data_IF_991801714180
#
_entry.id   IF_991801714180
#
_cell.length_a   1.000
_cell.length_b   1.000
_cell.length_c   1.000
_cell.angle_alpha   90.00
_cell.angle_beta   90.00
_cell.angle_gamma   90.00
#
_symmetry.space_group_name_H-M   'P 1'
#
loop_
_entity.id
_entity.type
_entity.pdbx_description
1 polymer ?
#
# COMPACT_ATOMS: atom_id res chain seq x y z
N UNK A 1 -1.68 -8.25 9.07
CA UNK A 1 -2.45 -7.87 9.94
C UNK A 1 -2.38 -7.23 10.83
N UNK A 2 -3.47 -6.25 10.92
CA UNK A 2 -3.61 -5.07 11.80
C UNK A 2 -4.01 -5.58 13.11
N UNK A 3 -3.32 -6.14 14.27
CA UNK A 3 -3.55 -6.79 15.69
C UNK A 3 -4.69 -6.21 16.30
N UNK A 4 -5.50 -4.58 15.48
CA UNK A 4 -6.61 -5.00 16.60
C UNK A 4 -8.07 -4.97 15.66
N UNK A 5 -7.29 -4.84 14.29
CA UNK A 5 -8.49 -5.64 13.07
C UNK A 5 -9.27 -6.88 13.90
N UNK A 6 -10.04 -6.81 14.13
CA UNK A 6 -10.71 -8.51 14.37
C UNK A 6 -11.73 -8.81 13.33
N UNK A 7 -10.90 -9.39 12.02
CA UNK A 7 -11.57 -10.02 11.17
C UNK A 7 -12.56 -10.43 11.29
N UNK A 8 -13.89 -10.31 11.34
CA UNK A 8 -14.73 -11.03 11.48
C UNK A 8 -15.06 -11.36 9.65
N UNK A 9 -14.79 -12.18 9.73
CA UNK A 9 -15.10 -12.76 8.09
C UNK A 9 -16.72 -13.00 7.68
N UNK A 10 -17.52 -12.83 8.67
CA UNK A 10 -18.66 -13.42 8.46
C UNK A 10 -19.34 -11.46 8.47
N UNK A 11 -18.81 -10.38 9.11
CA UNK A 11 -19.81 -8.77 8.26
C UNK A 11 -19.42 -8.43 7.05
N UNK A 12 -20.47 -8.76 6.40
CA UNK A 12 -20.45 -8.00 5.10
C UNK A 12 -21.26 -6.53 5.50
N UNK A 13 -20.87 -5.27 4.66
CA UNK A 13 -21.88 -4.71 5.01
C UNK A 13 -22.83 -4.52 4.61
N UNK A 14 -23.64 -3.25 4.15
CA UNK A 14 -24.65 -2.46 3.77
C UNK A 14 -24.08 -2.96 1.94
N UNK A 15 -23.11 -2.74 1.48
CA UNK A 15 -23.21 -2.66 -0.14
C UNK A 15 -22.50 -3.83 -0.35
N UNK A 16 -21.93 -4.84 0.44
CA UNK A 16 -21.44 -6.28 0.08
C UNK A 16 -19.96 -6.39 0.61
N UNK A 17 -19.45 -4.96 0.96
CA UNK A 17 -17.72 -5.32 1.07
C UNK A 17 -17.99 -6.12 2.16
N UNK A 18 -16.00 -6.58 1.82
CA UNK A 18 -15.84 -6.77 3.84
C UNK A 18 -14.85 -6.19 4.48
N UNK A 19 -14.39 -6.31 5.33
CA UNK A 19 -13.74 -5.78 6.09
C UNK A 19 -12.46 -5.10 5.78
N UNK A 20 -12.35 -6.07 4.82
CA UNK A 20 -10.03 -5.85 3.96
C UNK A 20 -10.87 -4.67 3.24
N UNK A 21 -11.78 -4.75 2.55
CA UNK A 21 -11.95 -3.24 1.56
C UNK A 21 -11.85 -1.70 2.45
N UNK A 22 -11.86 -2.00 3.70
CA UNK A 22 -12.58 -0.60 4.41
C UNK A 22 -10.78 -0.40 5.03
N UNK A 23 -10.29 -1.26 4.79
CA UNK A 23 -8.59 -1.04 5.31
C UNK A 23 -7.91 0.37 4.90
N UNK A 24 -7.52 1.45 5.64
CA UNK A 24 -7.28 2.27 5.30
C UNK A 24 -7.89 3.65 5.05
N UNK A 25 -9.68 3.39 4.83
CA UNK A 25 -10.51 4.07 4.77
C UNK A 25 -11.04 4.79 5.82
N UNK A 26 -11.21 6.05 5.91
CA UNK A 26 -11.88 6.93 7.31
C UNK A 26 -13.70 6.27 7.24
N UNK A 27 -13.75 5.51 7.68
CA UNK A 27 -15.19 4.64 8.13
C UNK A 27 -16.21 5.53 8.84
N UNK A 28 -15.76 7.07 9.19
CA UNK A 28 -16.65 8.15 10.12
C UNK A 28 -17.37 9.35 8.65
N UNK A 29 -16.67 8.38 7.40
CA UNK A 29 -16.81 9.60 5.92
C UNK A 29 -17.58 8.95 4.90
N UNK A 30 -18.29 7.31 5.37
CA UNK A 30 -19.11 6.60 4.97
C UNK A 30 -19.87 6.77 4.02
N UNK A 31 -21.14 7.84 4.79
CA UNK A 31 -22.30 8.68 4.54
C UNK A 31 -22.23 9.56 3.15
N UNK A 32 -20.86 10.72 3.49
CA UNK A 32 -20.70 11.83 2.62
C UNK A 32 -20.27 11.00 1.43
N UNK A 33 -18.79 10.52 1.64
CA UNK A 33 -17.84 9.74 0.81
C UNK A 33 -18.37 8.94 -0.29
N UNK A 34 -19.71 7.96 -0.10
CA UNK A 34 -19.91 6.55 -0.87
C UNK A 34 -21.10 6.58 -0.38
N UNK A 35 -21.70 7.46 0.18
CA UNK A 35 -23.28 7.33 0.41
C UNK A 35 -24.06 5.99 1.12
N UNK A 36 -23.24 5.73 1.71
CA UNK A 36 -23.78 5.16 2.99
C UNK A 36 -25.23 5.43 3.62
N UNK A 37 -26.19 4.66 4.37
CA UNK A 37 -26.93 5.05 5.20
C UNK A 37 -26.60 4.96 6.81
N UNK A 38 -27.00 6.01 7.59
CA UNK A 38 -26.66 6.59 8.69
C UNK A 38 -26.27 5.37 9.29
N UNK A 39 -27.11 4.10 9.33
CA UNK A 39 -27.45 2.70 9.92
C UNK A 39 -25.88 1.48 9.51
N UNK A 40 -25.82 1.62 8.06
CA UNK A 40 -24.63 1.50 7.04
C UNK A 40 -22.67 1.49 7.95
N UNK A 41 -23.25 3.24 8.04
CA UNK A 41 -21.94 4.39 8.76
C UNK A 41 -21.90 3.49 10.30
N UNK A 42 -22.70 3.46 11.09
CA UNK A 42 -22.83 3.04 12.35
C UNK A 42 -22.23 1.88 12.38
N UNK A 43 -22.86 0.85 11.50
CA UNK A 43 -22.45 -1.01 11.77
C UNK A 43 -20.66 -0.74 11.46
N UNK A 44 -20.02 0.21 10.16
CA UNK A 44 -18.87 0.33 9.87
C UNK A 44 -17.92 0.81 10.99
N UNK A 45 -18.46 2.26 11.69
CA UNK A 45 -18.05 3.09 12.76
C UNK A 45 -17.59 1.45 14.06
N UNK A 46 -18.56 1.10 14.09
CA UNK A 46 -18.48 0.25 15.49
C UNK A 46 -17.82 -1.20 15.11
N UNK A 47 -17.84 -1.43 14.29
CA UNK A 47 -17.08 -3.14 13.57
C UNK A 47 -15.39 -2.98 13.25
N UNK A 48 -15.44 -1.70 12.67
CA UNK A 48 -14.06 -0.94 12.23
C UNK A 48 -13.09 -0.10 12.98
N UNK A 49 -13.91 -0.19 14.30
CA UNK A 49 -13.29 1.47 14.78
C UNK A 49 -12.04 1.54 15.20
N UNK A 50 -11.01 0.54 15.45
CA UNK A 50 -9.43 0.23 15.26
C UNK A 50 -8.64 0.94 14.20
N UNK A 51 -9.52 1.25 12.99
CA UNK A 51 -8.65 1.52 11.76
C UNK A 51 -7.52 3.24 11.80
N UNK A 52 -8.28 3.90 13.03
CA UNK A 52 -7.79 4.97 13.32
C UNK A 52 -6.11 5.17 13.57
N UNK A 53 -5.17 4.55 12.64
CA UNK A 53 -4.20 4.78 12.38
C UNK A 53 -3.77 5.09 10.84
N UNK A 54 -3.54 6.05 10.46
CA UNK A 54 -3.09 6.21 9.42
C UNK A 54 -1.50 6.45 9.66
N UNK A 55 -0.99 5.14 9.47
CA UNK A 55 0.50 4.83 9.82
C UNK A 55 0.98 3.32 10.36
N UNK A 56 0.00 2.21 10.86
CA UNK A 56 0.95 1.12 11.60
C UNK A 56 0.62 -0.20 10.72
N UNK A 57 -0.10 -0.25 9.49
CA UNK A 57 -0.48 -1.76 8.97
C UNK A 57 1.45 -2.72 9.06
N UNK A 58 2.72 -1.80 9.40
CA UNK A 58 3.55 -2.16 8.96
C UNK A 58 4.58 -1.38 8.96
N UNK A 59 5.19 -1.45 10.21
CA UNK A 59 6.81 -0.53 10.05
C UNK A 59 8.35 -1.50 10.05
N UNK A 60 8.67 -0.78 9.61
CA UNK A 60 10.08 -1.46 8.95
C UNK A 60 11.12 -2.06 10.77
N UNK A 61 10.07 -1.29 12.31
CA UNK A 61 10.57 -1.94 13.19
C UNK A 61 9.77 -3.01 13.62
N UNK A 62 8.54 -3.13 13.08
CA UNK A 62 8.19 -4.29 13.40
C UNK A 62 8.38 -5.10 12.74
N UNK A 63 8.55 -5.06 11.69
CA UNK A 63 8.98 -6.37 10.67
C UNK A 63 10.78 -7.13 10.94
N UNK A 64 11.39 -6.03 11.27
CA UNK A 64 12.75 -6.22 11.86
C UNK A 64 12.00 -7.05 13.87
N UNK A 65 11.72 -6.61 14.16
CA UNK A 65 11.31 -7.32 15.62
C UNK A 65 10.94 -8.65 15.62
N UNK A 66 10.00 -8.71 14.59
CA UNK A 66 9.63 -10.13 13.97
C UNK A 66 10.81 -10.72 13.33
N UNK A 67 11.49 -10.60 13.34
CA UNK A 67 12.98 -11.02 12.31
C UNK A 67 12.58 -11.38 11.05
N UNK A 68 12.09 -10.84 10.38
CA UNK A 68 11.79 -11.30 8.63
C UNK A 68 13.11 -10.46 8.22
N UNK A 69 13.48 -11.33 7.42
CA UNK A 69 14.98 -10.82 6.80
C UNK A 69 14.37 -10.08 5.40
N UNK A 70 14.22 -10.81 4.46
CA UNK A 70 13.15 -10.71 3.11
C UNK A 70 11.87 -10.18 3.29
N UNK A 71 11.42 -8.90 2.58
CA UNK A 71 10.26 -8.54 2.37
C UNK A 71 9.81 -8.00 1.11
N UNK A 72 8.50 -8.73 0.37
CA UNK A 72 8.74 -8.13 -0.71
C UNK A 72 7.58 -7.06 -0.73
N UNK A 73 8.19 -6.08 -0.90
CA UNK A 73 7.05 -4.31 -0.60
C UNK A 73 6.27 -4.03 -2.14
N UNK A 74 4.93 -3.58 -2.19
CA UNK A 74 4.48 -3.26 -2.88
C UNK A 74 3.27 -2.33 -2.39
N UNK A 75 2.96 -1.55 -3.28
CA UNK A 75 1.97 -0.39 -2.90
C UNK A 75 2.57 1.17 -3.17
N UNK A 76 2.40 2.13 -4.20
CA UNK A 76 3.48 2.95 -4.37
C UNK A 76 3.47 4.31 -2.50
N UNK A 77 2.54 4.22 -2.01
CA UNK A 77 2.68 4.83 -0.81
C UNK A 77 3.52 3.99 -0.10
N UNK A 78 3.39 2.20 -0.15
CA UNK A 78 4.12 1.89 0.86
C UNK A 78 5.83 1.83 0.84
N UNK A 79 5.83 1.77 -0.86
CA UNK A 79 7.45 2.03 -1.14
C UNK A 79 7.91 2.79 -1.15
N UNK A 80 7.32 3.94 -1.11
CA UNK A 80 7.95 5.34 -0.63
C UNK A 80 8.25 5.77 0.94
N UNK A 81 7.45 4.67 1.57
CA UNK A 81 7.31 4.75 3.38
C UNK A 81 8.78 4.11 3.55
N UNK A 82 9.35 2.50 2.54
CA UNK A 82 9.98 1.94 2.81
C UNK A 82 11.53 2.67 2.64
N UNK A 83 11.43 3.53 1.41
CA UNK A 83 12.81 4.09 0.99
C UNK A 83 13.32 4.76 1.86
N UNK A 84 12.03 6.07 2.15
CA UNK A 84 12.30 6.64 3.15
C UNK A 84 13.03 5.86 4.46
N UNK A 85 12.97 5.51 4.65
CA UNK A 85 13.23 4.42 6.27
C UNK A 85 14.59 4.01 5.92
N UNK A 86 15.05 4.06 4.17
CA UNK A 86 16.11 3.47 4.35
C UNK A 86 16.52 2.14 4.49
N UNK A 87 14.96 1.11 4.16
CA UNK A 87 15.05 0.16 4.25
C UNK A 87 14.89 -1.01 3.01
N UNK A 88 14.82 -0.29 2.31
CA UNK A 88 14.83 -0.86 0.63
C UNK A 88 16.18 -0.82 -0.02
N UNK A 89 16.86 -2.26 -0.25
CA UNK A 89 18.49 -2.21 -0.74
C UNK A 89 17.95 -2.37 -2.06
N UNK A 90 17.25 -2.71 -3.00
CA UNK A 90 17.14 -3.31 -4.52
C UNK A 90 16.00 -2.82 -4.71
N UNK A 91 15.73 -2.41 -5.80
CA UNK A 91 14.68 -2.37 -6.75
C UNK A 91 14.37 -3.04 -8.06
N UNK A 92 13.51 -3.76 -8.54
CA UNK A 92 13.44 -4.43 -9.50
C UNK A 92 12.02 -3.44 -10.27
N UNK A 93 12.78 -2.75 -11.62
CA UNK A 93 11.45 -2.08 -11.64
C UNK A 93 11.21 -2.50 -13.43
N UNK A 94 10.38 -2.77 -13.43
CA UNK A 94 9.70 -3.30 -14.86
C UNK A 94 9.09 -2.06 -15.75
N UNK A 95 9.47 -1.63 -16.82
CA UNK A 95 8.99 -0.67 -17.52
C UNK A 95 7.85 -0.95 -18.45
N UNK A 96 7.08 -0.49 -18.59
CA UNK A 96 5.87 -0.91 -20.02
C UNK A 96 5.86 -0.27 -20.73
N UNK A 97 6.09 -0.38 -22.00
CA UNK A 97 6.39 1.08 -23.26
C UNK A 97 5.09 1.38 -23.63
N UNK A 98 4.58 2.13 -22.20
CA UNK A 98 2.98 2.62 -22.69
C UNK A 98 2.97 4.71 -22.44
N UNK A 99 2.55 5.47 -22.87
CA UNK A 99 2.20 6.57 -22.96
C UNK A 99 0.87 6.91 -21.52
N UNK A 100 0.88 7.20 -20.59
CA UNK A 100 0.09 7.68 -19.51
C UNK A 100 -0.75 9.04 -20.08
N UNK A 101 -0.18 9.31 -19.84
CA UNK A 101 -0.39 10.77 -19.90
C UNK A 101 -0.38 12.12 -18.93
N UNK A 102 -0.78 11.48 -17.90
CA UNK A 102 -0.84 12.06 -16.27
C UNK A 102 -1.09 10.58 -15.00
N UNK A 103 -0.77 10.38 -13.95
CA UNK A 103 -0.96 9.45 -13.25
C UNK A 103 -0.53 9.79 -11.88
N UNK A 104 -0.33 8.06 -10.89
CA UNK A 104 0.40 8.16 -9.67
C UNK A 104 1.52 8.03 -9.64
N UNK A 105 2.78 9.22 -9.21
CA UNK A 105 3.92 8.43 -9.36
C UNK A 105 4.34 7.79 -8.62
N UNK A 106 5.09 6.48 -9.02
CA UNK A 106 5.78 5.02 -8.00
C UNK A 106 6.92 6.10 -7.24
N UNK A 107 7.43 7.07 -7.27
CA UNK A 107 8.09 7.79 -6.58
C UNK A 107 8.44 8.99 -6.38
N UNK A 108 9.22 9.74 -5.69
CA UNK A 108 9.13 11.36 -5.50
C UNK A 108 10.71 12.23 -6.39
N UNK A 109 10.77 12.84 -6.51
CA UNK A 109 12.19 13.14 -7.33
C UNK A 109 13.06 13.08 -6.18
N UNK A 110 13.60 13.50 -5.17
CA UNK A 110 14.75 12.85 -4.26
C UNK A 110 14.97 11.40 -3.93
N UNK A 111 13.71 10.44 -4.15
CA UNK A 111 13.54 9.26 -3.94
C UNK A 111 14.63 8.64 -5.36
N UNK A 112 13.81 9.03 -6.40
CA UNK A 112 14.35 8.93 -8.04
C UNK A 112 16.14 9.17 -8.03
N UNK A 113 16.59 10.30 -7.79
CA UNK A 113 18.07 10.50 -7.46
C UNK A 113 18.78 9.30 -6.69
N UNK A 114 18.15 8.83 -5.49
CA UNK A 114 19.26 7.71 -5.00
C UNK A 114 19.20 6.34 -5.91
N UNK A 115 18.34 6.45 -7.05
CA UNK A 115 18.46 5.10 -7.52
C UNK A 115 19.66 4.80 -8.37
N UNK A 116 20.50 3.83 -8.35
CA UNK A 116 21.74 3.75 -9.27
C UNK A 116 21.54 2.12 -9.72
N UNK A 117 21.73 2.45 -11.20
CA UNK A 117 21.38 1.82 -11.84
C UNK A 117 22.36 0.32 -12.03
N UNK A 118 22.09 -0.51 -11.91
CA UNK A 118 23.03 -1.78 -11.58
C UNK A 118 22.92 -2.63 -12.98
N UNK A 119 21.94 -3.16 -13.85
CA UNK A 119 21.52 -3.64 -14.59
C UNK A 119 20.07 -3.47 -15.37
N UNK A 120 20.70 -3.56 -16.65
CA UNK A 120 18.85 -3.57 -17.27
C UNK A 120 18.91 -4.88 -18.83
N UNK A 121 17.68 -5.02 -19.03
CA UNK A 121 17.51 -6.36 -20.24
C UNK A 121 15.99 -5.43 -20.23
N UNK A 122 15.68 -5.86 -21.85
CA UNK A 122 14.72 -6.02 -22.80
C UNK A 122 13.98 -7.28 -22.31
N UNK A 123 12.57 -7.48 -21.71
CA UNK A 123 11.64 -8.84 -21.92
C UNK A 123 11.03 -9.21 -23.49
N UNK A 124 10.45 -9.89 -23.69
CA UNK A 124 9.75 -10.12 -24.67
C UNK A 124 8.79 -9.65 -24.62
N UNK A 125 7.92 -8.60 -25.61
CA UNK A 125 7.00 -7.87 -25.66
C UNK A 125 7.57 -6.15 -25.53
N UNK A 126 9.02 -6.09 -25.17
CA UNK A 126 9.70 -4.40 -25.26
C UNK A 126 9.70 -4.06 -23.90
N UNK A 127 8.96 -4.89 -22.75
CA UNK A 127 9.10 -4.24 -21.67
C UNK A 127 11.03 -4.26 -21.54
N UNK A 128 11.36 -2.90 -20.11
CA UNK A 128 12.85 -3.48 -19.65
C UNK A 128 12.51 -3.42 -19.01
N UNK A 129 12.83 -4.29 -17.77
CA UNK A 129 13.39 -4.73 -16.69
C UNK A 129 14.56 -4.12 -15.98
N UNK A 130 15.13 -2.86 -15.28
CA UNK A 130 15.93 -2.29 -14.71
C UNK A 130 16.50 -2.76 -13.46
N UNK A 131 17.10 -3.19 -12.97
CA UNK A 131 17.67 -3.28 -11.67
C UNK A 131 18.59 -1.99 -11.09
N UNK A 132 17.79 -1.56 -9.83
CA UNK A 132 18.36 -0.68 -9.13
C UNK A 132 19.01 -0.85 -7.64
N UNK A 133 20.11 -0.06 -7.51
CA UNK A 133 20.34 -0.07 -6.22
C UNK A 133 20.20 1.38 -5.21
N UNK A 134 19.83 1.39 -3.48
CA UNK A 134 19.97 2.35 -3.03
C UNK A 134 21.03 2.87 -2.39
#
# INVERSE_FOLDING_TARGET
MDPDCQDDESFIDEKGYFCDTWVGDDCSKAQETWGYSAAGQQAALTRYRASTSKGDRWSVQALAAAGVKDVYVDGGETIRGFIAAGAVKRVILTKIPLTLGEGIPLFTEEQMSKLKEVSSKTLPGGMVQTTYIL
#
